data_IF_971591729584
#
_entry.id   IF_971591729584
#
_cell.length_a   1.000
_cell.length_b   1.000
_cell.length_c   1.000
_cell.angle_alpha   90.00
_cell.angle_beta   90.00
_cell.angle_gamma   90.00
#
_symmetry.space_group_name_H-M   'P 1'
#
loop_
_entity.id
_entity.type
_entity.pdbx_description
1 polymer ?
#
# COMPACT_ATOMS: atom_id res chain seq x y z
N UNK A 1 -28.49 20.35 5.46
CA UNK A 1 -27.90 20.91 7.10
C UNK A 1 -26.48 20.09 7.50
N UNK A 2 -25.94 21.42 7.83
CA UNK A 2 -24.44 21.29 8.15
C UNK A 2 -24.30 19.87 9.32
N UNK A 3 -25.52 20.09 10.55
CA UNK A 3 -25.43 19.21 12.04
C UNK A 3 -25.38 17.85 11.48
N UNK A 4 -26.45 17.25 10.07
CA UNK A 4 -26.47 15.75 9.57
C UNK A 4 -25.60 15.54 9.14
N UNK A 5 -24.44 16.41 8.55
CA UNK A 5 -23.42 15.51 8.37
C UNK A 5 -21.92 15.47 9.52
N UNK A 6 -22.27 16.61 10.14
CA UNK A 6 -21.47 15.89 11.62
C UNK A 6 -21.99 14.74 12.20
N UNK A 7 -22.92 14.42 12.20
CA UNK A 7 -23.60 13.69 12.50
C UNK A 7 -23.94 11.95 11.98
N UNK A 8 -23.97 11.85 10.58
CA UNK A 8 -23.92 11.10 9.75
C UNK A 8 -22.67 10.70 9.06
N UNK A 9 -21.73 11.32 9.38
CA UNK A 9 -20.06 11.47 9.03
C UNK A 9 -20.46 10.53 7.29
N UNK A 10 -20.94 10.84 6.66
CA UNK A 10 -21.07 10.22 5.18
C UNK A 10 -20.09 9.97 4.57
N UNK A 11 -19.43 8.53 4.01
CA UNK A 11 -17.85 8.40 3.40
C UNK A 11 -18.38 9.65 1.92
N UNK A 12 -19.50 9.46 1.27
CA UNK A 12 -19.48 10.30 0.36
C UNK A 12 -20.46 11.59 0.16
N UNK A 13 -20.57 12.50 -0.35
CA UNK A 13 -21.76 13.92 -0.29
C UNK A 13 -21.43 14.12 -1.96
N UNK A 14 -22.15 14.16 -2.38
CA UNK A 14 -22.59 14.66 -3.89
C UNK A 14 -22.86 15.89 -3.49
N UNK A 15 -22.34 17.41 -4.33
CA UNK A 15 -22.09 18.65 -3.83
C UNK A 15 -22.62 19.54 -5.23
N UNK A 16 -22.75 18.81 -6.13
CA UNK A 16 -22.78 19.19 -7.82
C UNK A 16 -22.70 18.41 -8.78
N UNK A 17 -23.12 18.07 -10.17
CA UNK A 17 -23.27 17.27 -10.93
C UNK A 17 -21.36 17.48 -11.28
N UNK A 18 -21.28 16.00 -11.34
CA UNK A 18 -19.55 16.14 -11.78
C UNK A 18 -18.84 15.93 -10.10
N UNK A 19 -19.34 16.87 -9.13
CA UNK A 19 -18.42 17.27 -7.95
C UNK A 19 -18.90 16.50 -7.13
N UNK A 20 -18.10 15.60 -6.13
CA UNK A 20 -18.68 15.05 -4.99
C UNK A 20 -17.31 15.11 -3.94
N UNK A 21 -17.51 15.41 -2.66
CA UNK A 21 -16.71 14.65 -1.63
C UNK A 21 -16.65 13.38 -1.03
N UNK A 22 -15.45 12.54 -1.07
CA UNK A 22 -15.95 11.58 -0.20
C UNK A 22 -14.39 11.45 0.59
N UNK A 23 -14.99 11.01 1.97
CA UNK A 23 -14.49 11.64 2.92
C UNK A 23 -13.95 10.02 3.14
N UNK A 24 -12.42 9.79 3.80
CA UNK A 24 -11.76 8.70 4.60
C UNK A 24 -11.17 8.67 5.44
N UNK A 25 -10.80 7.66 6.04
CA UNK A 25 -10.31 7.14 7.54
C UNK A 25 -8.86 7.81 7.60
N UNK A 26 -8.33 8.32 7.91
CA UNK A 26 -7.10 8.74 8.17
C UNK A 26 -5.99 7.71 8.90
N UNK A 27 -5.35 7.34 8.27
CA UNK A 27 -4.20 6.28 8.54
C UNK A 27 -3.03 6.30 9.11
N UNK A 28 -2.46 5.40 9.94
CA UNK A 28 -0.51 5.77 10.13
C UNK A 28 -0.11 5.06 9.19
N UNK A 29 0.85 5.38 8.88
CA UNK A 29 1.90 4.83 7.93
C UNK A 29 2.71 4.01 8.50
N UNK A 30 2.72 2.81 7.94
CA UNK A 30 3.77 1.54 8.73
C UNK A 30 5.42 2.02 8.61
N UNK A 31 6.17 1.66 9.92
CA UNK A 31 7.24 1.94 9.61
C UNK A 31 7.70 0.45 10.70
N UNK A 32 8.99 -0.04 10.72
CA UNK A 32 9.79 -0.93 11.12
C UNK A 32 9.68 -0.45 12.45
N UNK A 33 9.90 0.38 13.25
CA UNK A 33 9.93 1.10 14.83
C UNK A 33 7.85 0.84 14.63
N UNK A 34 6.99 1.18 14.10
CA UNK A 34 6.12 1.25 14.13
C UNK A 34 5.49 0.05 15.25
N UNK A 35 4.26 -0.12 15.70
CA UNK A 35 3.72 -1.23 16.63
C UNK A 35 2.80 -2.05 15.57
N UNK A 36 2.68 -3.26 15.75
CA UNK A 36 2.55 -4.13 15.01
C UNK A 36 0.67 -4.07 14.96
N UNK A 37 0.01 -4.13 14.13
CA UNK A 37 -1.51 -3.78 13.46
C UNK A 37 -1.88 -5.01 13.67
N UNK A 38 -1.87 -5.59 13.05
CA UNK A 38 -2.20 -7.24 13.32
C UNK A 38 -1.35 -8.34 12.44
N UNK A 39 -1.10 -9.61 12.99
CA UNK A 39 -0.37 -10.96 11.91
C UNK A 39 -1.16 -11.39 10.96
N UNK A 40 -2.93 -11.04 10.96
CA UNK A 40 -3.71 -11.48 10.37
C UNK A 40 -4.05 -10.75 9.52
N UNK A 41 -4.57 -10.69 7.75
CA UNK A 41 -4.75 -9.82 7.08
C UNK A 41 -4.93 -10.38 5.78
N UNK A 42 -5.49 -9.41 5.20
CA UNK A 42 -5.21 -9.72 3.24
C UNK A 42 -5.13 -8.34 2.95
N UNK A 43 -4.53 -8.27 1.53
CA UNK A 43 -3.87 -6.96 0.52
C UNK A 43 -3.74 -7.59 -0.92
N UNK A 44 -4.05 -6.53 -1.67
CA UNK A 44 -4.12 -6.60 -3.26
C UNK A 44 -3.08 -6.55 -3.33
N UNK A 45 -1.76 -6.23 -2.68
CA UNK A 45 -0.62 -6.29 -3.19
C UNK A 45 0.00 -7.36 -3.84
N UNK A 46 1.25 -7.53 -5.37
CA UNK A 46 1.57 -8.45 -5.62
C UNK A 46 0.31 -9.58 -6.61
N UNK A 47 -1.22 -8.93 -6.07
CA UNK A 47 -2.05 -10.17 -6.83
C UNK A 47 -2.41 -8.83 -7.72
N UNK A 48 -3.32 -7.53 -7.50
CA UNK A 48 -3.74 -6.79 -8.39
C UNK A 48 -2.59 -5.31 -9.29
N UNK A 49 -1.63 -5.35 -8.02
CA UNK A 49 -0.50 -4.65 -8.44
C UNK A 49 0.68 -4.58 -7.58
N UNK A 50 1.53 -3.87 -8.18
CA UNK A 50 2.93 -3.49 -6.94
C UNK A 50 3.54 -2.69 -7.89
N UNK A 51 5.08 -2.62 -7.23
CA UNK A 51 5.44 -1.16 -7.32
C UNK A 51 7.08 -1.08 -7.99
N UNK A 52 7.35 -0.55 -8.54
CA UNK A 52 9.27 -0.56 -9.49
C UNK A 52 9.41 0.97 -8.79
N UNK A 53 10.69 1.16 -7.91
CA UNK A 53 11.30 2.35 -7.50
C UNK A 53 11.99 2.96 -8.60
N UNK A 54 12.36 4.10 -8.95
CA UNK A 54 13.30 4.53 -10.11
C UNK A 54 14.73 3.98 -9.77
N UNK A 55 14.94 3.10 -8.38
CA UNK A 55 16.01 2.68 -8.63
C UNK A 55 16.22 1.10 -9.32
N UNK A 56 15.31 1.19 -9.83
CA UNK A 56 14.63 -0.34 -10.35
C UNK A 56 14.59 -1.35 -9.20
N UNK A 57 14.47 -1.40 -8.14
CA UNK A 57 13.48 -2.33 -7.10
C UNK A 57 12.66 -2.16 -7.15
N UNK A 58 11.64 -3.48 -6.64
CA UNK A 58 10.37 -4.14 -7.11
C UNK A 58 10.11 -4.40 -5.55
N UNK A 59 8.92 -3.77 -5.23
CA UNK A 59 8.22 -3.80 -3.75
C UNK A 59 6.89 -3.87 -4.29
N UNK A 60 6.24 -4.23 -3.08
CA UNK A 60 4.75 -5.24 -2.91
C UNK A 60 3.71 -4.79 -3.07
N UNK A 61 3.54 -3.36 -2.63
CA UNK A 61 2.41 -2.27 -2.99
C UNK A 61 2.53 -0.66 -2.75
N UNK A 62 1.76 -0.41 -3.92
CA UNK A 62 2.45 1.32 -4.32
C UNK A 62 1.22 2.27 -3.25
N UNK A 63 1.70 3.08 -2.10
CA UNK A 63 1.25 4.06 -1.55
C UNK A 63 1.88 4.87 -0.63
N UNK A 64 2.68 6.40 -0.97
CA UNK A 64 3.61 7.13 -0.72
C UNK A 64 3.38 8.04 0.54
N UNK A 65 4.22 7.93 1.64
CA UNK A 65 3.87 9.16 3.09
C UNK A 65 4.59 10.21 2.77
N UNK A 66 5.34 10.20 2.05
CA UNK A 66 6.26 11.53 1.46
C UNK A 66 6.14 12.27 0.38
N UNK A 67 5.43 12.90 -0.22
CA UNK A 67 5.88 14.40 -1.41
C UNK A 67 6.80 14.59 -1.23
N UNK A 68 8.14 14.49 -0.96
CA UNK A 68 9.85 14.79 -0.88
C UNK A 68 10.00 14.14 -2.29
N UNK A 69 9.84 15.06 -3.45
CA UNK A 69 10.22 14.81 -4.79
C UNK A 69 10.60 15.92 -4.97
N UNK A 70 12.43 16.18 -5.10
CA UNK A 70 13.24 16.97 -5.79
C UNK A 70 13.05 16.63 -7.58
N UNK A 71 12.46 17.39 -8.08
CA UNK A 71 12.42 17.33 -9.49
C UNK A 71 13.03 17.83 -10.41
N UNK A 72 14.76 17.98 -9.46
CA UNK A 72 15.96 18.19 -10.23
C UNK A 72 17.11 17.19 -11.04
N UNK A 73 16.91 15.85 -10.99
CA UNK A 73 17.55 14.96 -11.43
C UNK A 73 17.22 13.99 -12.22
N UNK A 74 16.14 13.91 -12.42
CA UNK A 74 15.56 12.87 -13.53
C UNK A 74 14.80 11.86 -12.36
N UNK A 75 14.69 11.79 -11.23
CA UNK A 75 14.11 10.47 -10.68
C UNK A 75 12.47 10.53 -10.71
N UNK A 76 11.63 9.69 -11.14
CA UNK A 76 10.69 9.42 -11.59
C UNK A 76 9.95 8.07 -10.34
N UNK A 77 9.39 8.46 -9.46
CA UNK A 77 8.71 7.46 -8.87
C UNK A 77 6.97 6.91 -9.13
N UNK A 78 6.05 5.72 -9.43
CA UNK A 78 4.93 5.98 -9.41
C UNK A 78 4.85 5.36 -8.14
N UNK A 79 5.02 5.63 -7.15
CA UNK A 79 3.91 5.34 -6.27
C UNK A 79 4.24 3.74 -4.82
N UNK A 80 4.53 3.80 -3.48
CA UNK A 80 5.33 3.26 -2.93
C UNK A 80 4.70 2.91 -1.16
N UNK A 81 3.96 1.92 -0.98
CA UNK A 81 3.81 2.12 0.66
C UNK A 81 5.36 1.53 1.79
N UNK A 82 6.22 1.06 0.75
CA UNK A 82 7.55 0.74 1.35
C UNK A 82 8.30 1.27 0.22
N UNK A 83 8.96 2.97 0.97
CA UNK A 83 9.63 4.00 0.03
C UNK A 83 11.02 3.44 0.59
N UNK A 84 11.33 3.07 1.36
CA UNK A 84 13.11 2.23 1.45
C UNK A 84 12.90 0.71 1.06
N UNK A 85 12.40 0.54 -0.17
CA UNK A 85 12.20 -1.12 -0.29
C UNK A 85 12.88 -1.88 0.78
N UNK A 86 12.15 -1.64 2.24
CA UNK A 86 12.13 -2.54 3.32
C UNK A 86 11.98 -4.21 2.60
N UNK A 87 10.62 -4.41 1.79
CA UNK A 87 10.15 -6.11 1.31
C UNK A 87 10.73 -5.36 -0.13
N UNK A 88 12.20 -5.51 -0.81
CA UNK A 88 12.94 -5.52 -1.48
C UNK A 88 12.85 -7.41 -2.36
N UNK A 89 12.00 -7.38 -3.41
CA UNK A 89 11.41 -8.50 -4.20
C UNK A 89 12.95 -8.46 -5.31
N UNK A 90 13.46 -8.14 -5.70
CA UNK A 90 14.29 -7.77 -6.68
C UNK A 90 14.78 -6.46 -7.10
N UNK A 91 15.56 -6.33 -8.23
CA UNK A 91 16.13 -5.52 -8.90
C UNK A 91 16.15 -5.60 -10.85
N UNK A 92 15.32 -4.52 -11.44
CA UNK A 92 15.08 -5.17 -13.07
C UNK A 92 16.22 -4.86 -13.55
N UNK A 93 17.19 -4.23 -13.24
CA UNK A 93 18.09 -3.59 -13.48
C UNK A 93 19.31 -5.14 -13.85
N UNK A 94 18.88 -6.11 -13.14
CA UNK A 94 20.16 -7.19 -13.00
C UNK A 94 19.36 -8.67 -13.42
N UNK A 95 17.83 -8.12 -12.83
CA UNK A 95 16.99 -9.85 -13.38
C UNK A 95 15.76 -9.33 -13.74
N UNK A 96 15.71 -10.51 -14.63
CA UNK A 96 14.20 -10.15 -15.10
C UNK A 96 12.66 -10.16 -14.34
N UNK A 97 12.42 -9.07 -14.58
CA UNK A 97 11.09 -8.51 -13.99
C UNK A 97 10.29 -10.09 -13.46
N UNK A 98 10.02 -10.97 -14.61
CA UNK A 98 9.68 -12.63 -14.82
C UNK A 98 10.08 -13.30 -13.70
N UNK A 99 11.20 -13.01 -13.52
CA UNK A 99 12.04 -13.94 -12.14
C UNK A 99 11.97 -13.35 -11.16
N UNK A 100 11.91 -12.39 -11.06
CA UNK A 100 11.47 -11.17 -9.46
C UNK A 100 10.40 -11.93 -9.14
N UNK A 101 9.03 -11.26 -9.94
CA UNK A 101 8.18 -11.83 -9.74
C UNK A 101 7.19 -13.76 -9.02
N UNK A 102 7.89 -14.69 -9.95
CA UNK A 102 8.19 -15.73 -9.85
C UNK A 102 9.17 -16.62 -8.75
N UNK A 103 9.48 -15.73 -8.20
CA UNK A 103 10.86 -15.83 -6.98
C UNK A 103 9.45 -16.56 -5.51
N UNK A 104 10.48 -17.41 -4.68
CA UNK A 104 9.71 -18.24 -4.04
C UNK A 104 8.91 -16.85 -2.40
N UNK A 105 9.49 -15.36 -2.16
CA UNK A 105 9.69 -14.73 -1.57
C UNK A 105 8.17 -14.02 -2.23
N UNK A 106 7.76 -13.70 -2.75
CA UNK A 106 6.59 -13.24 -3.61
C UNK A 106 5.32 -14.40 -3.60
N UNK A 107 5.43 -15.70 -4.08
CA UNK A 107 4.48 -16.34 -3.98
C UNK A 107 4.48 -16.42 -2.53
N UNK A 108 4.98 -16.34 -1.78
CA UNK A 108 4.72 -16.80 0.05
C UNK A 108 3.73 -15.43 0.26
N UNK A 109 4.38 -14.19 -0.16
CA UNK A 109 3.29 -13.25 -0.20
C UNK A 109 2.47 -13.24 -0.40
N UNK A 110 2.09 -14.10 -1.70
CA UNK A 110 1.04 -14.17 -2.44
C UNK A 110 -0.23 -14.92 -1.57
N UNK A 111 0.40 -15.70 -1.42
CA UNK A 111 -0.22 -16.71 -0.93
C UNK A 111 -0.40 -16.82 0.67
N UNK A 112 0.44 -15.43 1.72
CA UNK A 112 0.02 -15.28 2.61
C UNK A 112 -1.73 -13.94 2.52
N UNK A 113 -1.31 -13.35 1.89
CA UNK A 113 -2.53 -12.71 1.88
C UNK A 113 -3.46 -13.23 1.52
N UNK A 114 -3.44 -14.44 0.46
CA UNK A 114 -5.14 -15.31 0.27
C UNK A 114 -5.45 -16.20 1.29
N UNK A 115 -4.64 -16.51 2.06
CA UNK A 115 -4.66 -17.39 3.71
C UNK A 115 -4.69 -16.25 4.84
N UNK A 116 -5.15 -15.01 4.38
CA UNK A 116 -5.21 -14.46 5.43
C UNK A 116 -4.49 -13.85 6.81
N UNK A 117 -3.09 -13.98 5.85
CA UNK A 117 -1.61 -14.48 6.77
C UNK A 117 -0.63 -13.64 6.44
N UNK A 118 -0.51 -12.20 7.28
CA UNK A 118 0.63 -11.27 6.64
C UNK A 118 1.93 -11.40 7.29
N UNK A 119 2.80 -12.20 6.15
CA UNK A 119 4.02 -12.69 6.38
C UNK A 119 5.27 -11.99 6.20
N UNK A 120 5.28 -10.08 5.86
CA UNK A 120 6.40 -9.36 6.09
C UNK A 120 5.58 -8.58 6.96
N UNK A 121 6.73 -8.12 7.85
CA UNK A 121 6.70 -7.48 8.94
C UNK A 121 6.19 -5.98 8.78
N UNK A 122 6.53 -5.86 7.72
CA UNK A 122 6.48 -4.15 7.17
C UNK A 122 4.89 -4.21 7.09
N UNK A 123 4.29 -5.26 6.20
CA UNK A 123 2.50 -6.09 6.37
C UNK A 123 2.01 -5.69 7.64
N UNK A 124 2.13 -6.23 8.80
CA UNK A 124 2.01 -6.47 9.64
C UNK A 124 1.70 -5.18 10.48
N UNK A 125 2.34 -4.04 10.87
CA UNK A 125 3.03 -2.92 10.89
C UNK A 125 1.60 -1.56 9.76
N UNK A 126 1.27 -2.29 8.93
CA UNK A 126 0.41 -1.33 8.41
C UNK A 126 -1.24 -1.50 8.15
N UNK A 127 -1.44 -0.04 8.91
CA UNK A 127 -3.08 0.43 9.32
C UNK A 127 -4.09 0.31 7.63
N UNK A 128 -3.22 1.03 6.75
CA UNK A 128 -3.40 1.00 5.21
C UNK A 128 -4.43 -0.27 4.92
N UNK A 129 -3.89 -1.23 5.15
CA UNK A 129 -4.59 -2.68 4.99
C UNK A 129 -5.72 -2.83 5.59
N UNK A 130 -5.69 -2.65 6.70
CA UNK A 130 -7.46 -2.46 7.72
C UNK A 130 -8.42 -2.21 6.96
N UNK A 131 -8.26 -1.46 5.82
CA UNK A 131 -9.37 -1.16 5.02
C UNK A 131 -10.24 -2.39 4.01
N UNK A 132 -9.39 -3.56 3.71
CA UNK A 132 -9.87 -4.72 3.25
C UNK A 132 -10.33 -5.69 4.20
N UNK A 133 -9.77 -5.63 5.81
CA UNK A 133 -10.10 -6.77 6.62
C UNK A 133 -11.81 -6.89 6.47
N UNK A 134 -12.14 -8.13 6.43
CA UNK A 134 -13.49 -7.91 6.28
C UNK A 134 -14.18 -7.77 7.90
N UNK A 135 -15.32 -6.79 8.31
CA UNK A 135 -16.17 -6.46 8.90
C UNK A 135 -16.96 -7.43 8.94
N UNK A 136 -17.07 -8.01 10.26
CA UNK A 136 -17.63 -9.49 10.31
C UNK A 136 -19.53 -9.20 11.22
#
# INVERSE_FOLDING_TARGET
NIDDVYKLRPKNIRIARKFFFHFDEYFSWPSLDGKIVSKKGTCYGLDSHFGILSSGEVVPCCLDQNAIINLGSGEVVPCCLDQNAIINLGNTNNTQLRDILNSTRVKQIQNGFKNNTLVEELCQKCEYRTRFDKKG
#
